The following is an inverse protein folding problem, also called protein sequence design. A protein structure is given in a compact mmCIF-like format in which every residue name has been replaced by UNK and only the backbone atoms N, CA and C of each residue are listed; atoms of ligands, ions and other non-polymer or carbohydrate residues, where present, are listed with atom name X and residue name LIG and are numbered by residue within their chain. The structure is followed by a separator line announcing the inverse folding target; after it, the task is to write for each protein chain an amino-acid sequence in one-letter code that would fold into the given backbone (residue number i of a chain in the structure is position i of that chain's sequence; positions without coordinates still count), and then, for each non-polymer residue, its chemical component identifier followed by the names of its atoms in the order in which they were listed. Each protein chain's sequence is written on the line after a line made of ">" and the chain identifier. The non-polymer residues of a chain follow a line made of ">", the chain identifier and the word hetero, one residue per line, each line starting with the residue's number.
data_IF_249903989375
#
_entry.id   IF_249903989375
#
_cell.length_a   1.000
_cell.length_b   1.000
_cell.length_c   1.000
_cell.angle_alpha   90.00
_cell.angle_beta   90.00
_cell.angle_gamma   90.00
#
_symmetry.space_group_name_H-M   'P 1'
#
loop_
_entity.id
_entity.type
_entity.pdbx_description
1 polymer ?
#
# COMPACT_ATOMS: atom_id res chain seq x y z
N UNK A 1 -10.43 16.90 -10.74
CA UNK A 1 -9.40 15.82 -10.00
C UNK A 1 -7.51 16.41 -10.05
N UNK A 2 -7.40 16.70 -11.48
CA UNK A 2 -6.36 17.55 -12.37
C UNK A 2 -6.79 19.08 -12.96
N UNK A 3 -6.13 19.90 -12.85
CA UNK A 3 -6.57 20.67 -13.83
C UNK A 3 -5.36 20.97 -14.95
N UNK A 4 -5.90 20.07 -16.15
CA UNK A 4 -5.32 20.14 -17.64
C UNK A 4 -4.51 21.39 -17.90
N UNK A 5 -3.90 22.01 -17.04
CA UNK A 5 -2.90 23.26 -18.12
C UNK A 5 -1.48 22.42 -18.15
N UNK A 6 -1.29 22.60 -19.49
CA UNK A 6 -0.16 22.47 -19.70
C UNK A 6 1.52 22.68 -18.99
N UNK A 7 0.98 23.62 -17.96
CA UNK A 7 2.02 23.62 -17.04
C UNK A 7 1.66 23.75 -15.47
N UNK A 8 2.56 22.44 -15.41
CA UNK A 8 1.98 21.71 -13.92
C UNK A 8 2.10 22.66 -12.49
N UNK A 9 2.39 23.91 -12.71
CA UNK A 9 2.29 24.72 -11.79
C UNK A 9 1.09 25.03 -11.20
N UNK A 10 0.48 24.82 -10.03
CA UNK A 10 -0.49 25.29 -9.14
C UNK A 10 -1.64 24.67 -8.97
N UNK A 11 -1.74 23.37 -9.56
CA UNK A 11 -2.77 22.24 -9.38
C UNK A 11 -2.64 21.81 -7.84
N UNK A 12 -4.17 22.41 -7.03
CA UNK A 12 -4.24 21.63 -5.46
C UNK A 12 -4.55 20.24 -6.14
N UNK A 13 -3.85 19.44 -5.45
CA UNK A 13 -3.82 17.80 -5.31
C UNK A 13 -5.10 17.55 -4.56
N UNK A 14 -5.47 17.16 -4.07
CA UNK A 14 -6.57 16.60 -2.94
C UNK A 14 -6.24 15.56 -2.20
N UNK A 15 -5.34 14.62 -2.73
CA UNK A 15 -4.32 13.34 -1.86
C UNK A 15 -3.36 13.46 -2.77
N UNK A 16 -2.19 13.89 -1.59
CA UNK A 16 -0.29 13.28 -1.82
C UNK A 16 -0.52 12.22 -2.90
N UNK A 17 0.79 12.61 -3.91
CA UNK A 17 1.15 11.60 -4.82
C UNK A 17 1.22 10.00 -4.21
N UNK A 18 1.62 9.87 -3.19
CA UNK A 18 2.85 8.82 -2.36
C UNK A 18 1.03 7.91 -2.10
N UNK A 19 0.07 8.88 -1.26
CA UNK A 19 -1.51 7.84 -1.18
C UNK A 19 -2.12 7.40 -2.73
N UNK A 20 -2.24 8.46 -3.44
CA UNK A 20 -2.84 7.75 -4.81
C UNK A 20 -1.96 6.44 -5.36
N UNK A 21 -0.96 6.38 -5.60
CA UNK A 21 0.68 5.29 -6.46
C UNK A 21 0.39 4.01 -5.20
N UNK A 22 -0.22 4.08 -4.11
CA UNK A 22 -0.26 2.91 -3.19
C UNK A 22 -1.06 1.91 -4.01
N UNK A 23 -1.20 0.62 -3.78
CA UNK A 23 -2.11 -0.69 -4.17
C UNK A 23 -3.47 -0.47 -3.73
N UNK A 24 -4.72 -0.69 -4.24
CA UNK A 24 -5.55 -0.89 -3.90
C UNK A 24 -5.96 -1.20 -2.09
N UNK A 25 -5.89 -2.67 -2.35
CA UNK A 25 -5.24 -3.26 -1.13
C UNK A 25 -4.88 -2.52 0.00
N UNK A 26 -3.84 -1.93 -0.24
CA UNK A 26 -3.00 -0.69 0.84
C UNK A 26 -3.35 0.57 0.76
N UNK A 27 -5.30 0.50 0.65
CA UNK A 27 -5.25 2.18 0.92
C UNK A 27 -5.46 3.26 -0.63
N UNK A 28 -4.66 2.92 -1.56
CA UNK A 28 -4.38 3.66 -2.42
C UNK A 28 -5.74 3.78 -3.42
N UNK A 29 -4.92 4.60 -5.00
CA UNK A 29 -6.08 4.19 -5.79
C UNK A 29 -5.78 3.63 -6.89
N UNK A 30 -4.14 2.92 -6.33
CA UNK A 30 -3.55 1.64 -7.31
C UNK A 30 -3.06 2.24 -8.51
N UNK A 31 -2.89 3.96 -8.90
CA UNK A 31 -2.16 4.24 -9.83
C UNK A 31 -0.52 3.41 -9.80
N UNK A 32 0.17 3.00 -10.73
CA UNK A 32 1.48 2.72 -10.48
C UNK A 32 2.33 3.70 -10.48
N UNK A 33 3.18 3.73 -9.17
CA UNK A 33 4.54 4.24 -9.13
C UNK A 33 5.56 3.75 -10.21
N UNK A 34 5.79 5.04 -11.29
CA UNK A 34 6.72 4.31 -11.95
C UNK A 34 8.41 4.01 -11.36
N UNK A 35 9.27 5.11 -10.30
CA UNK A 35 9.97 4.33 -9.93
C UNK A 35 9.92 3.40 -9.12
N UNK A 36 9.70 2.80 -8.69
CA UNK A 36 9.02 1.49 -7.65
C UNK A 36 8.56 0.46 -8.99
N UNK A 37 7.96 0.84 -9.67
CA UNK A 37 7.80 -0.44 -10.73
C UNK A 37 9.39 -0.59 -11.27
N UNK A 38 10.16 0.83 -11.64
CA UNK A 38 11.03 0.83 -12.25
C UNK A 38 12.19 0.27 -11.99
N UNK A 39 12.64 -0.11 -10.63
CA UNK A 39 13.20 -0.92 -9.02
C UNK A 39 12.84 -2.28 -9.36
N UNK A 40 11.49 -2.42 -9.34
CA UNK A 40 10.68 -4.00 -9.53
C UNK A 40 11.23 -4.50 -10.70
N UNK A 41 11.57 -3.68 -11.73
CA UNK A 41 12.14 -4.30 -13.41
C UNK A 41 13.65 -4.77 -12.69
N UNK A 42 14.46 -3.67 -12.41
CA UNK A 42 15.96 -4.12 -12.02
C UNK A 42 15.78 -5.30 -11.11
N UNK A 43 15.14 -5.40 -10.22
CA UNK A 43 15.28 -6.78 -9.02
C UNK A 43 15.07 -7.87 -9.98
N UNK A 44 14.63 -7.76 -11.50
CA UNK A 44 14.45 -9.27 -12.02
C UNK A 44 15.92 -9.33 -12.38
N UNK A 45 16.49 -8.81 -12.92
CA UNK A 45 17.69 -9.11 -13.26
C UNK A 45 18.88 -9.83 -12.40
N UNK A 46 19.09 -9.05 -11.23
CA UNK A 46 19.36 -10.24 -9.79
C UNK A 46 19.02 -11.12 -9.51
N UNK A 47 17.85 -11.32 -9.63
CA UNK A 47 17.08 -12.99 -9.57
C UNK A 47 17.69 -13.98 -10.91
N UNK A 48 17.68 -13.20 -12.32
CA UNK A 48 18.10 -13.84 -13.22
C UNK A 48 19.38 -14.53 -13.38
N UNK A 49 20.59 -13.54 -12.78
CA UNK A 49 21.93 -13.80 -12.89
C UNK A 49 22.14 -14.94 -11.74
N UNK A 50 21.14 -15.07 -11.03
CA UNK A 50 21.11 -15.92 -9.98
C UNK A 50 20.42 -17.63 -10.32
N UNK A 51 19.96 -17.33 -11.26
CA UNK A 51 18.82 -18.33 -11.19
C UNK A 51 19.45 -19.02 -12.82
N UNK A 52 19.87 -18.25 -13.71
CA UNK A 52 20.15 -18.64 -15.19
C UNK A 52 21.28 -18.09 -15.60
N UNK A 53 22.51 -18.56 -15.06
CA UNK A 53 24.24 -18.31 -15.69
C UNK A 53 24.34 -18.01 -17.19
N UNK A 54 23.28 -18.66 -18.04
CA UNK A 54 24.15 -19.02 -19.43
C UNK A 54 23.20 -18.04 -19.81
N UNK A 55 22.99 -17.08 -19.84
CA UNK A 55 22.48 -15.45 -20.44
C UNK A 55 23.76 -14.92 -20.84
N UNK A 56 23.45 -14.25 -21.94
CA UNK A 56 24.74 -13.96 -22.84
C UNK A 56 25.13 -12.72 -21.80
N UNK A 57 24.41 -11.96 -20.69
CA UNK A 57 24.79 -10.46 -19.93
C UNK A 57 25.40 -11.42 -18.72
N UNK A 58 25.19 -12.48 -18.36
CA UNK A 58 25.51 -12.84 -16.97
C UNK A 58 27.39 -12.59 -16.89
N UNK A 59 27.54 -11.89 -15.63
CA UNK A 59 28.90 -11.37 -15.15
C UNK A 59 28.97 -10.09 -15.48
N UNK A 60 27.98 -9.30 -16.43
CA UNK A 60 28.01 -7.79 -17.15
C UNK A 60 27.48 -7.02 -15.86
N UNK A 61 28.11 -5.72 -15.92
CA UNK A 61 27.14 -5.20 -14.80
C UNK A 61 25.84 -4.74 -15.54
N UNK A 62 25.16 -4.75 -14.17
CA UNK A 62 23.86 -4.99 -14.21
C UNK A 62 23.31 -3.34 -14.39
N UNK A 63 22.02 -2.80 -14.44
CA UNK A 63 21.62 -1.70 -14.42
C UNK A 63 21.02 -1.34 -13.28
N UNK A 64 21.42 -1.94 -12.12
CA UNK A 64 20.57 -2.06 -10.54
C UNK A 64 21.99 -1.24 -9.72
N UNK A 65 21.23 -0.22 -9.07
CA UNK A 65 21.46 0.71 -7.99
C UNK A 65 22.15 -0.12 -6.72
N UNK A 66 22.80 0.57 -5.81
CA UNK A 66 23.18 -0.11 -4.56
C UNK A 66 21.98 -0.54 -3.61
N UNK A 67 21.04 0.52 -3.59
CA UNK A 67 19.53 0.06 -3.01
C UNK A 67 18.93 -0.63 -3.92
N UNK A 68 19.03 -1.31 -5.43
CA UNK A 68 18.08 -2.32 -5.61
C UNK A 68 18.84 -3.32 -5.38
N UNK A 69 20.06 -3.05 -5.13
CA UNK A 69 20.75 -4.45 -4.19
C UNK A 69 20.57 -4.60 -3.21
N UNK A 70 20.49 -3.60 -2.47
CA UNK A 70 20.20 -3.76 -0.75
C UNK A 70 18.68 -4.59 -0.46
N UNK A 71 17.49 -4.14 -1.07
CA UNK A 71 16.63 -4.27 -1.14
C UNK A 71 16.30 -5.80 -2.16
N UNK A 72 17.00 -6.33 -2.71
CA UNK A 72 17.27 -7.89 -3.27
C UNK A 72 17.76 -8.81 -2.19
N UNK A 73 19.07 -8.12 -1.68
CA UNK A 73 19.62 -9.23 -0.74
C UNK A 73 18.58 -9.43 0.41
N UNK A 74 18.27 -8.39 0.78
CA UNK A 74 17.27 -8.14 2.07
C UNK A 74 15.19 -9.17 1.74
N UNK A 75 15.20 -9.64 0.37
CA UNK A 75 13.78 -10.01 -0.42
C UNK A 75 14.45 -11.29 -0.79
N UNK A 76 15.43 -11.86 -0.40
CA UNK A 76 15.79 -13.19 -0.41
C UNK A 76 15.90 -14.41 0.37
N UNK A 77 15.90 -15.87 0.65
CA UNK A 77 16.56 -16.57 1.52
C UNK A 77 17.98 -17.01 0.52
N UNK A 78 18.98 -17.23 1.21
CA UNK A 78 19.86 -18.19 0.58
C UNK A 78 19.67 -19.80 1.26
N UNK A 79 20.19 -20.53 0.52
CA UNK A 79 20.22 -21.71 0.89
C UNK A 79 21.73 -21.96 0.37
N UNK A 80 22.51 -22.19 1.23
CA UNK A 80 23.95 -22.73 0.81
C UNK A 80 23.97 -23.88 0.27
N UNK A 81 24.81 -24.30 -0.64
CA UNK A 81 25.16 -25.47 -1.22
C UNK A 81 27.29 -25.94 -0.73
N UNK A 82 27.38 -25.73 -2.39
CA UNK A 82 29.24 -25.36 -2.14
C UNK A 82 29.52 -24.42 -1.67
N UNK A 83 28.63 -23.07 -1.33
CA UNK A 83 29.23 -21.97 -1.30
C UNK A 83 29.73 -20.92 -2.78
N UNK A 84 29.75 -21.43 -3.38
CA UNK A 84 30.58 -20.99 -4.83
C UNK A 84 30.33 -19.86 -5.52
N UNK A 85 28.53 -19.65 -5.60
CA UNK A 85 27.44 -18.28 -5.89
C UNK A 85 27.89 -17.29 -4.95
N UNK A 86 27.75 -17.78 -3.54
CA UNK A 86 26.67 -16.90 -2.33
C UNK A 86 28.23 -15.88 -1.94
N UNK A 87 28.05 -14.72 -2.22
CA UNK A 87 28.96 -14.02 -1.42
C UNK A 87 29.33 -13.83 -0.33
N UNK A 88 30.92 -13.63 0.56
CA UNK A 88 30.90 -13.89 1.60
C UNK A 88 30.09 -13.07 2.84
N UNK A 89 30.81 -11.78 2.26
CA UNK A 89 30.18 -10.63 3.03
C UNK A 89 29.42 -9.95 2.68
N UNK A 90 28.53 -10.07 1.69
CA UNK A 90 27.49 -9.39 1.13
C UNK A 90 26.43 -9.83 1.00
N UNK A 91 26.21 -11.40 0.73
CA UNK A 91 24.85 -11.99 0.65
C UNK A 91 24.23 -12.60 2.42
N UNK A 92 23.40 -12.69 2.41
CA UNK A 92 22.46 -13.13 3.64
C UNK A 92 22.26 -14.70 4.44
N UNK A 93 23.22 -15.25 3.76
CA UNK A 93 23.94 -16.49 4.30
C UNK A 93 24.08 -17.33 5.69
N UNK A 94 24.26 -16.18 6.42
CA UNK A 94 24.30 -16.43 7.91
C UNK A 94 23.11 -16.30 8.74
N UNK A 95 22.10 -16.94 9.11
CA UNK A 95 21.48 -16.43 9.83
C UNK A 95 20.21 -15.43 9.12
N UNK A 96 20.35 -15.49 7.99
CA UNK A 96 19.25 -14.61 6.73
C UNK A 96 19.96 -13.09 7.15
N UNK A 97 21.58 -12.84 7.37
CA UNK A 97 21.99 -11.98 7.35
C UNK A 97 23.08 -11.92 6.79
N UNK A 98 23.85 -10.38 6.11
CA UNK A 98 25.19 -10.68 5.55
C UNK A 98 26.37 -10.56 6.80
N UNK A 99 27.77 -11.18 6.57
CA UNK A 99 28.42 -10.60 7.55
C UNK A 99 28.72 -9.52 7.61
N UNK A 100 28.82 -8.57 6.99
CA UNK A 100 29.13 -6.81 6.80
C UNK A 100 28.36 -6.42 7.62
N UNK A 101 26.89 -6.62 8.17
CA UNK A 101 26.05 -6.20 9.07
C UNK A 101 26.14 -6.95 10.16
N UNK A 102 26.78 -7.77 10.50
CA UNK A 102 26.99 -8.52 11.64
C UNK A 102 28.46 -8.35 12.59
N UNK A 103 29.37 -8.08 11.45
CA UNK A 103 30.74 -7.27 11.64
C UNK A 103 31.14 -6.14 11.17
N UNK A 104 30.52 -4.81 11.43
CA UNK A 104 30.85 -4.13 10.22
C UNK A 104 32.21 -3.68 10.44
N UNK A 105 32.82 -3.41 11.79
CA UNK A 105 34.15 -2.74 11.99
C UNK A 105 35.12 -3.85 11.54
N UNK A 106 35.30 -5.35 11.15
CA UNK A 106 35.93 -5.88 10.47
C UNK A 106 35.66 -6.10 8.79
N UNK A 107 34.57 -5.69 8.61
CA UNK A 107 34.40 -5.47 7.18
C UNK A 107 34.88 -4.12 6.67
N UNK A 108 34.74 -2.93 7.63
CA UNK A 108 35.99 -1.86 6.84
C UNK A 108 37.81 -2.31 7.43
N UNK A 109 38.24 -3.18 7.55
CA UNK A 109 39.70 -3.73 7.68
C UNK A 109 39.79 -4.06 6.30
N UNK A 110 38.82 -4.66 5.66
CA UNK A 110 39.38 -5.50 4.46
C UNK A 110 39.15 -4.68 2.97
N UNK A 111 40.23 -5.16 2.03
CA UNK A 111 40.55 -4.31 1.22
C UNK A 111 40.12 -5.33 -0.51
N UNK A 112 39.47 -6.73 0.17
CA UNK A 112 38.86 -7.43 -1.07
C UNK A 112 37.47 -8.11 -0.38
N UNK A 113 36.68 -7.60 -0.70
CA UNK A 113 34.90 -8.31 -0.01
C UNK A 113 34.09 -9.49 -1.22
N UNK A 114 34.48 -9.40 -2.16
CA UNK A 114 33.65 -10.15 -2.94
C UNK A 114 33.61 -11.35 -3.49
N UNK A 115 34.63 -11.69 -2.52
CA UNK A 115 34.99 -13.53 -2.52
C UNK A 115 34.09 -14.28 -2.28
N UNK A 116 33.77 -15.66 -2.31
CA UNK A 116 32.84 -16.44 -2.32
C UNK A 116 32.70 -17.06 -1.09
N UNK A 117 31.73 -17.94 -0.47
CA UNK A 117 31.92 -18.71 0.75
C UNK A 117 32.95 -20.06 0.77
N UNK A 118 32.21 -20.09 0.05
CA UNK A 118 33.77 -21.53 -0.60
C UNK A 118 35.17 -21.17 -0.57
N UNK A 119 35.52 -19.96 -1.19
CA UNK A 119 36.81 -19.51 -0.92
C UNK A 119 36.76 -19.03 0.48
N UNK A 120 36.19 -18.03 1.05
CA UNK A 120 36.47 -17.60 2.38
C UNK A 120 36.90 -18.69 3.20
N UNK A 121 36.04 -19.87 3.39
CA UNK A 121 35.60 -20.73 4.55
C UNK A 121 37.13 -21.84 4.07
N UNK A 122 37.52 -22.14 2.48
CA UNK A 122 38.60 -22.95 2.64
C UNK A 122 39.88 -22.68 3.76
N UNK A 123 40.05 -23.20 3.77
CA UNK A 123 41.33 -22.88 4.85
C UNK A 123 41.26 -21.89 6.09
N UNK A 124 40.20 -21.78 6.69
CA UNK A 124 39.29 -20.96 7.07
C UNK A 124 40.26 -19.06 6.58
N UNK A 125 40.19 -18.61 5.40
CA UNK A 125 41.02 -17.68 4.59
C UNK A 125 40.40 -16.73 5.29
N UNK A 126 39.01 -16.13 5.26
CA UNK A 126 38.34 -14.93 5.93
C UNK A 126 38.95 -14.72 7.46
N UNK A 127 39.75 -15.83 8.71
CA UNK A 127 40.56 -15.15 9.48
C UNK A 127 41.95 -14.74 9.52
N UNK A 128 42.48 -15.57 8.51
CA UNK A 128 44.15 -15.15 8.36
C UNK A 128 44.13 -13.87 7.73
N UNK A 129 43.10 -13.45 6.68
CA UNK A 129 43.45 -11.82 6.32
C UNK A 129 42.72 -10.97 7.51
N UNK A 130 41.89 -11.39 8.58
CA UNK A 130 41.31 -10.16 9.67
C UNK A 130 42.85 -10.43 10.52
N UNK A 131 43.27 -11.90 11.10
CA UNK A 131 44.61 -11.63 12.34
C UNK A 131 45.28 -10.57 12.38
N UNK A 132 46.49 -10.24 11.29
CA UNK A 132 46.93 -9.22 11.20
C UNK A 132 46.32 -7.66 11.39
N UNK A 133 45.05 -7.36 11.31
CA UNK A 133 44.36 -6.09 11.10
C UNK A 133 43.48 -5.90 12.86
N UNK A 134 43.17 -6.82 13.62
CA UNK A 134 42.51 -6.81 14.43
C UNK A 134 43.47 -6.20 15.59
N UNK A 135 42.77 -4.71 16.00
CA UNK A 135 43.48 -4.19 17.04
C UNK A 135 42.46 -3.63 18.15
N UNK A 136 41.60 -3.65 18.24
CA UNK A 136 40.91 -2.82 19.03
C UNK A 136 39.85 -4.29 19.92
N UNK A 137 39.07 -4.16 20.85
CA UNK A 137 38.22 -4.63 21.44
C UNK A 137 37.14 -5.14 20.80
N UNK A 138 36.55 -4.25 20.01
CA UNK A 138 35.44 -4.17 19.61
C UNK A 138 35.42 -5.66 17.95
N UNK A 139 37.15 -5.09 17.68
CA UNK A 139 37.44 -6.34 16.70
C UNK A 139 37.11 -7.82 17.17
N UNK A 140 37.56 -7.89 18.29
CA UNK A 140 37.77 -9.28 18.89
C UNK A 140 36.41 -10.03 19.15
N UNK A 141 35.34 -8.92 19.78
CA UNK A 141 34.30 -8.90 20.07
C UNK A 141 33.40 -9.95 18.67
N UNK A 142 32.84 -8.97 17.33
CA UNK A 142 32.78 -9.29 16.08
C UNK A 142 33.31 -10.31 15.51
N UNK A 143 34.74 -10.37 15.89
CA UNK A 143 35.79 -11.90 14.97
C UNK A 143 34.82 -12.97 15.89
N UNK A 144 35.40 -13.20 17.43
CA UNK A 144 34.17 -14.24 17.95
C UNK A 144 32.70 -14.45 17.84
N UNK A 145 32.06 -13.58 17.21
CA UNK A 145 30.62 -13.50 17.35
C UNK A 145 30.61 -14.39 15.57
N UNK A 146 31.25 -13.88 14.43
CA UNK A 146 31.44 -14.09 13.37
C UNK A 146 32.13 -16.16 13.95
N UNK A 147 33.15 -16.00 14.37
CA UNK A 147 33.80 -17.48 14.48
C UNK A 147 32.65 -18.83 15.16
N UNK A 148 32.01 -18.16 16.28
CA UNK A 148 31.10 -18.70 16.54
C UNK A 148 29.84 -19.23 15.75
N UNK A 149 29.03 -18.59 15.04
CA UNK A 149 28.25 -18.73 13.97
C UNK A 149 28.86 -19.49 13.03
N UNK A 150 29.97 -19.52 12.55
CA UNK A 150 30.38 -19.76 11.28
C UNK A 150 31.10 -21.40 11.55
N UNK A 151 31.58 -21.59 12.46
CA UNK A 151 32.06 -23.01 12.85
C UNK A 151 30.70 -24.01 12.41
N UNK A 152 29.45 -23.84 12.56
CA UNK A 152 28.54 -24.76 12.43
C UNK A 152 28.06 -25.25 10.56
N UNK A 153 29.03 -24.23 10.07
CA UNK A 153 28.36 -24.34 8.18
C UNK A 153 29.25 -25.45 7.84
N UNK A 154 28.56 -26.13 7.61
CA UNK A 154 29.08 -27.10 6.60
C UNK A 154 28.64 -27.09 4.83
N UNK A 155 29.28 -26.59 4.08
CA UNK A 155 29.36 -26.87 2.58
C UNK A 155 29.17 -28.27 2.08
N UNK A 156 28.19 -28.22 1.28
CA UNK A 156 27.84 -29.51 0.34
C UNK A 156 28.06 -29.57 -1.08
N UNK A 157 29.69 -30.22 -1.01
CA UNK A 157 29.85 -30.55 -2.42
C UNK A 157 29.04 -31.11 -3.29
N UNK A 158 29.02 -30.26 -4.53
CA UNK A 158 28.12 -30.75 -5.88
C UNK A 158 26.93 -30.35 -5.84
N UNK A 159 26.80 -29.35 -5.26
CA UNK A 159 25.23 -29.02 -4.27
C UNK A 159 25.17 -27.41 -4.56
N UNK A 160 24.55 -26.77 -5.75
CA UNK A 160 24.71 -25.59 -5.90
C UNK A 160 24.22 -24.83 -4.83
N UNK A 161 24.85 -23.66 -4.48
CA UNK A 161 23.65 -22.63 -3.77
C UNK A 161 22.39 -21.80 -4.46
N UNK A 162 20.92 -22.13 -3.41
CA UNK A 162 20.15 -21.63 -4.20
C UNK A 162 19.73 -20.63 -3.87
N UNK A 163 18.63 -19.81 -4.43
CA UNK A 163 18.03 -18.50 -3.93
C UNK A 163 16.77 -18.83 -3.36
N UNK A 164 15.75 -18.18 -2.96
CA UNK A 164 14.25 -18.74 -2.43
C UNK A 164 13.99 -17.18 -2.20
N UNK A 165 12.59 -16.45 -3.22
CA UNK A 165 12.37 -15.16 -3.02
C UNK A 165 10.97 -15.26 -1.58
N UNK A 166 11.19 -14.25 -1.07
CA UNK A 166 10.48 -14.55 0.75
C UNK A 166 8.87 -13.51 -0.10
N UNK A 167 8.71 -13.24 -0.70
CA UNK A 167 7.67 -12.48 -1.08
C UNK A 167 6.13 -13.33 -2.29
N UNK A 168 6.52 -14.82 -2.37
CA UNK A 168 5.64 -15.36 -3.30
C UNK A 168 5.83 -17.08 -1.93
N UNK A 169 4.76 -17.94 -2.12
CA UNK A 169 4.60 -18.42 -2.01
C UNK A 169 5.70 -19.98 -2.77
N UNK A 170 5.48 -19.45 -3.51
CA UNK A 170 6.60 -20.73 -4.14
C UNK A 170 7.54 -20.30 -4.85
N UNK A 171 8.49 -19.31 -3.90
CA UNK A 171 9.54 -18.63 -3.68
C UNK A 171 10.09 -18.44 -5.05
N UNK A 172 9.44 -18.18 -5.92
CA UNK A 172 10.08 -18.19 -7.16
C UNK A 172 9.73 -16.04 -7.35
N UNK A 173 10.38 -15.28 -8.12
CA UNK A 173 10.51 -13.94 -8.35
C UNK A 173 9.30 -13.50 -9.16
N UNK A 174 8.43 -12.17 -8.42
CA UNK A 174 7.44 -12.08 -9.95
C UNK A 174 7.86 -10.40 -9.54
N UNK A 175 7.87 -9.55 -10.60
CA UNK A 175 8.00 -8.00 -10.38
C UNK A 175 6.88 -7.96 -9.71
N UNK A 176 5.83 -7.90 -9.45
CA UNK A 176 4.02 -7.50 -8.72
C UNK A 176 4.64 -8.16 -7.04
N UNK A 177 5.24 -8.91 -6.82
CA UNK A 177 5.74 -9.24 -5.53
C UNK A 177 6.99 -8.28 -4.99
N UNK A 178 7.80 -7.71 -5.90
CA UNK A 178 8.91 -6.86 -5.90
C UNK A 178 8.58 -5.31 -5.83
N UNK A 179 7.34 -5.18 -6.80
CA UNK A 179 6.47 -3.96 -6.36
C UNK A 179 5.72 -4.11 -5.25
N UNK A 180 5.11 -4.41 -4.83
CA UNK A 180 4.43 -4.32 -3.38
C UNK A 180 5.09 -4.26 -2.67
N UNK A 181 6.11 -5.34 -2.42
CA UNK A 181 7.10 -4.99 -1.13
C UNK A 181 7.24 -3.88 -0.33
N UNK A 182 7.68 -2.82 -1.78
CA UNK A 182 7.90 -1.62 -1.45
C UNK A 182 7.04 -0.95 -0.62
N UNK A 183 5.79 -1.04 -0.47
CA UNK A 183 4.58 -0.49 0.13
C UNK A 183 4.42 -0.92 1.47
N UNK A 184 5.13 -2.06 1.91
CA UNK A 184 5.25 -2.29 2.83
C UNK A 184 5.75 -1.49 4.27
N UNK A 185 4.40 -1.94 5.45
CA UNK A 185 5.00 -0.44 6.58
C UNK A 185 3.44 0.99 6.01
N UNK A 186 3.29 0.56 4.62
CA UNK A 186 2.77 2.32 4.61
C UNK A 186 0.93 1.60 4.97
N UNK A 187 0.65 0.75 5.28
CA UNK A 187 -0.66 0.21 5.77
C UNK A 187 -1.93 1.24 6.37
N UNK A 188 -2.86 1.84 5.23
CA UNK A 188 -3.86 2.25 5.94
C UNK A 188 -4.86 1.45 6.86
N UNK A 189 -5.03 1.68 8.00
CA UNK A 189 -6.28 0.05 8.56
C UNK A 189 -7.57 0.91 8.07
N UNK A 190 -7.87 0.98 7.11
CA UNK A 190 -9.29 0.88 6.60
C UNK A 190 -9.55 -0.57 5.85
N UNK A 191 -10.63 -0.70 5.86
CA UNK A 191 -11.31 -1.97 4.78
C UNK A 191 -11.85 -1.38 3.40
N UNK A 192 -10.46 -1.32 2.89
CA UNK A 192 -10.50 -0.84 1.43
C UNK A 192 -11.47 -1.72 0.33
N UNK A 193 -11.46 -2.70 0.74
CA UNK A 193 -12.50 -3.52 0.26
C UNK A 193 -14.28 -3.05 0.54
N UNK A 194 -14.22 -2.50 1.15
CA UNK A 194 -15.58 -1.96 1.47
C UNK A 194 -16.12 -0.96 0.37
N UNK A 195 -14.97 -0.12 -0.44
CA UNK A 195 -15.05 0.24 -1.34
C UNK A 195 -14.78 -0.37 -2.71
N UNK A 196 -13.74 -1.03 -3.07
CA UNK A 196 -13.16 -1.08 -4.52
C UNK A 196 -14.03 -2.54 -4.63
N UNK A 197 -14.79 -3.33 -3.51
CA UNK A 197 -15.49 -4.75 -3.84
C UNK A 197 -16.84 -4.34 -4.26
N UNK A 198 -17.49 -3.08 -3.67
CA UNK A 198 -18.86 -2.25 -3.94
C UNK A 198 -18.99 -2.50 -4.84
N UNK A 199 -20.57 -2.86 -5.50
CA UNK A 199 -21.21 -2.96 -6.72
C UNK A 199 -21.54 -1.53 -7.76
N UNK A 200 -20.44 -0.35 -7.32
CA UNK A 200 -20.70 0.75 -8.02
C UNK A 200 -19.95 1.28 -9.47
N UNK A 201 -19.88 2.18 -9.42
CA UNK A 201 -19.11 2.98 -10.48
C UNK A 201 -17.55 3.20 -10.40
N UNK A 202 -16.33 3.44 -11.26
CA UNK A 202 -15.46 3.80 -10.42
C UNK A 202 -15.43 5.38 -10.07
N UNK A 203 -16.82 6.11 -10.96
CA UNK A 203 -16.13 7.67 -10.49
C UNK A 203 -17.00 7.85 -9.22
N UNK A 204 -18.09 6.87 -8.39
CA UNK A 204 -18.48 6.94 -7.03
C UNK A 204 -17.56 5.96 -6.66
N UNK A 205 -17.00 5.16 -6.71
CA UNK A 205 -15.31 4.47 -5.82
C UNK A 205 -14.43 5.69 -5.41
N UNK A 206 -13.80 6.04 -6.49
CA UNK A 206 -13.10 7.40 -6.04
C UNK A 206 -13.14 8.23 -5.53
N UNK A 207 -14.86 8.80 -5.89
CA UNK A 207 -15.08 9.99 -4.32
C UNK A 207 -15.48 9.06 -2.96
N UNK A 208 -15.79 8.00 -2.98
CA UNK A 208 -16.14 7.36 -1.87
C UNK A 208 -14.38 6.53 -0.87
N UNK A 209 -13.56 7.42 -1.60
CA UNK A 209 -11.93 7.11 -1.56
C UNK A 209 -11.64 8.42 -0.56
N UNK A 210 -11.89 9.17 -1.81
CA UNK A 210 -11.71 10.87 -1.27
C UNK A 210 -12.43 11.19 -0.22
N UNK A 211 -13.49 10.56 0.21
CA UNK A 211 -14.31 11.29 1.62
C UNK A 211 -14.05 10.73 2.84
N UNK A 212 -13.49 9.33 2.63
CA UNK A 212 -13.09 8.54 3.70
C UNK A 212 -11.69 9.02 4.47
N UNK A 213 -10.85 9.77 3.04
CA UNK A 213 -9.81 10.82 3.92
C UNK A 213 -9.91 11.64 4.35
N UNK A 214 -11.52 12.41 4.15
CA UNK A 214 -11.81 13.86 4.81
C UNK A 214 -11.28 14.50 3.50
N UNK A 215 -11.21 14.55 2.58
CA UNK A 215 -10.68 15.36 0.96
C UNK A 215 -11.78 15.88 0.28
N UNK A 216 -12.58 15.60 0.37
CA UNK A 216 -14.01 16.18 -0.62
C UNK A 216 -13.82 18.03 0.06
N UNK A 217 -14.21 18.31 -1.13
CA UNK A 217 -14.35 20.14 -0.92
C UNK A 217 -15.52 20.45 0.07
N UNK A 218 -15.11 20.48 1.26
CA UNK A 218 -16.60 21.01 2.07
C UNK A 218 -16.05 22.21 2.67
N UNK A 219 -16.71 23.23 3.03
CA UNK A 219 -16.61 24.09 3.57
C UNK A 219 -15.28 24.23 4.27
N UNK A 220 -15.96 23.69 5.71
CA UNK A 220 -14.41 23.26 6.69
C UNK A 220 -13.19 23.29 5.79
N UNK A 221 -13.26 22.07 4.35
CA UNK A 221 -11.89 21.52 4.05
C UNK A 221 -11.45 22.73 3.20
N UNK A 222 -12.60 23.74 2.43
CA UNK A 222 -12.02 25.23 1.46
C UNK A 222 -11.59 26.32 2.66
N UNK A 223 -11.88 26.10 4.04
CA UNK A 223 -11.41 27.19 4.63
C UNK A 223 -9.86 27.01 5.17
N UNK A 224 -9.79 25.59 5.55
CA UNK A 224 -8.59 24.79 5.60
C UNK A 224 -7.11 25.36 4.48
N UNK A 225 -7.90 25.56 3.49
CA UNK A 225 -6.95 25.84 2.14
C UNK A 225 -7.08 27.17 1.57
N UNK A 226 -7.99 28.05 2.71
CA UNK A 226 -7.41 29.95 2.27
C UNK A 226 -8.31 30.06 1.28
N UNK A 227 -9.80 29.00 0.88
CA UNK A 227 -10.21 29.34 -0.37
C UNK A 227 -12.05 29.77 -0.05
N UNK A 228 -12.64 30.48 -0.93
CA UNK A 228 -14.20 31.23 -0.63
C UNK A 228 -14.70 29.92 -0.61
N UNK A 229 -15.58 30.43 0.99
CA UNK A 229 -16.07 28.96 1.74
C UNK A 229 -18.06 29.75 2.20
N UNK A 230 -18.95 29.06 2.71
CA UNK A 230 -19.80 29.65 3.19
C UNK A 230 -19.87 28.91 4.46
N UNK A 231 -20.21 29.74 6.02
CA UNK A 231 -20.11 29.51 7.08
C UNK A 231 -21.03 28.79 7.94
N UNK A 232 -22.07 28.43 7.02
CA UNK A 232 -23.38 27.53 7.14
C UNK A 232 -22.93 26.46 6.24
N UNK A 233 -24.11 25.51 7.00
CA UNK A 233 -24.49 23.79 5.79
C UNK A 233 -25.23 24.44 4.64
N UNK A 234 -25.18 24.44 3.37
CA UNK A 234 -26.05 25.04 2.56
C UNK A 234 -27.35 24.06 2.77
N UNK A 235 -27.36 22.66 3.25
CA UNK A 235 -28.11 21.77 3.50
C UNK A 235 -29.15 21.24 4.96
N UNK A 236 -29.15 22.73 5.65
CA UNK A 236 -29.39 22.72 6.78
C UNK A 236 -29.43 23.77 7.69
N UNK A 237 -28.78 24.93 6.64
CA UNK A 237 -28.43 26.30 7.34
C UNK A 237 -27.92 25.91 9.05
N UNK A 238 -27.38 24.95 9.31
CA UNK A 238 -26.99 24.45 10.69
C UNK A 238 -24.96 25.09 10.75
N UNK A 239 -24.46 24.46 11.71
CA UNK A 239 -22.88 24.56 11.53
C UNK A 239 -22.69 24.92 10.43
N UNK A 240 -20.92 24.77 10.65
CA UNK A 240 -20.01 24.50 9.18
C UNK A 240 -19.91 23.13 8.71
N UNK A 241 -20.26 23.22 7.44
CA UNK A 241 -20.57 21.71 7.02
C UNK A 241 -18.59 20.97 6.56
N UNK A 242 -18.81 20.04 7.76
CA UNK A 242 -17.45 18.77 7.79
C UNK A 242 -18.10 17.83 6.86
N UNK A 243 -17.10 16.75 6.14
CA UNK A 243 -17.48 15.66 5.27
C UNK A 243 -18.48 15.12 6.47
N UNK A 244 -18.25 14.88 7.56
CA UNK A 244 -18.97 14.09 8.75
C UNK A 244 -20.60 15.04 8.68
N UNK A 245 -20.38 15.81 9.25
CA UNK A 245 -21.96 16.61 9.07
C UNK A 245 -23.04 16.27 7.99
N UNK A 246 -21.92 17.16 6.58
CA UNK A 246 -22.71 16.89 5.08
C UNK A 246 -22.98 14.93 5.59
N UNK A 247 -22.50 14.16 5.41
CA UNK A 247 -23.11 12.80 5.26
C UNK A 247 -23.79 11.97 5.89
N UNK A 248 -23.40 12.65 7.22
CA UNK A 248 -24.29 11.45 8.35
C UNK A 248 -25.19 12.36 9.19
N UNK A 249 -24.38 13.46 9.76
CA UNK A 249 -24.90 14.24 10.72
C UNK A 249 -26.10 15.41 10.55
N UNK A 250 -25.84 16.15 9.51
CA UNK A 250 -27.01 16.74 8.69
C UNK A 250 -29.28 15.95 8.41
N UNK A 251 -29.31 17.28 9.06
CA UNK A 251 -30.52 16.87 9.46
C UNK A 251 -31.55 16.05 7.78
N UNK A 252 -30.92 17.21 7.13
CA UNK A 252 -31.31 16.47 5.03
C UNK A 252 -30.74 15.25 4.95
N UNK A 253 -29.40 14.50 5.26
CA UNK A 253 -28.90 13.85 5.06
C UNK A 253 -29.31 12.68 5.61
N UNK A 254 -29.47 12.82 7.04
CA UNK A 254 -30.31 11.79 7.54
C UNK A 254 -32.06 11.78 7.00
N UNK A 255 -32.44 12.25 7.00
CA UNK A 255 -33.97 12.00 5.63
C UNK A 255 -33.90 11.32 4.82
N UNK A 256 -32.60 11.33 4.16
CA UNK A 256 -32.21 10.87 2.89
C UNK A 256 -32.02 9.04 3.13
N UNK A 257 -31.49 9.20 4.08
CA UNK A 257 -30.86 8.17 4.76
C UNK A 257 -31.91 6.84 5.33
N UNK A 258 -32.81 7.65 5.91
CA UNK A 258 -33.75 7.31 6.28
C UNK A 258 -34.91 6.58 5.43
N UNK A 259 -34.95 7.41 4.21
CA UNK A 259 -35.80 6.89 3.17
C UNK A 259 -35.02 5.82 2.31
N UNK A 260 -33.83 5.55 2.16
CA UNK A 260 -33.38 4.59 1.47
C UNK A 260 -32.98 3.55 2.34
N UNK A 261 -32.87 3.55 3.55
CA UNK A 261 -32.91 2.91 4.50
C UNK A 261 -33.85 1.17 4.73
N UNK A 262 -35.01 2.28 5.00
CA UNK A 262 -36.27 1.74 5.27
C UNK A 262 -36.70 0.67 3.74
N UNK A 263 -36.30 1.38 2.37
CA UNK A 263 -36.58 0.91 1.21
C UNK A 263 -35.64 -0.38 0.91
N UNK A 264 -34.41 -0.35 1.67
CA UNK A 264 -33.30 -1.54 0.77
C UNK A 264 -33.59 -2.70 2.40
N UNK A 265 -34.69 -2.73 3.53
CA UNK A 265 -34.82 -3.22 4.39
C UNK A 265 -33.31 -3.02 5.62
N UNK A 266 -32.38 -2.74 5.42
CA UNK A 266 -31.23 -2.31 6.01
C UNK A 266 -31.16 -1.91 8.19
N UNK A 267 -31.93 -2.81 8.44
CA UNK A 267 -32.14 -2.15 10.03
C UNK A 267 -30.89 -2.00 10.85
N UNK A 268 -29.33 -2.58 10.45
CA UNK A 268 -28.26 -2.34 11.02
C UNK A 268 -28.11 -1.17 11.03
N UNK A 269 -28.18 -0.16 9.89
CA UNK A 269 -27.77 0.97 9.14
C UNK A 269 -28.48 1.79 10.15
N UNK A 270 -30.22 1.84 10.42
CA UNK A 270 -30.76 2.58 10.82
C UNK A 270 -30.55 2.68 12.45
N UNK A 271 -29.99 1.61 13.16
CA UNK A 271 -29.29 1.72 14.07
C UNK A 271 -28.26 2.39 14.29
N UNK A 272 -27.48 2.31 14.00
CA UNK A 272 -26.45 2.83 13.79
C UNK A 272 -26.45 4.66 13.81
N UNK A 273 -27.30 4.94 13.24
CA UNK A 273 -27.74 6.73 12.70
C UNK A 273 -28.07 7.49 14.05
N UNK A 274 -28.38 6.53 15.25
CA UNK A 274 -28.56 7.26 16.23
C UNK A 274 -27.59 6.70 17.40
N UNK A 275 -26.47 6.56 16.78
CA UNK A 275 -25.12 6.60 17.19
C UNK A 275 -24.24 7.94 16.92
N UNK A 276 -23.33 8.69 17.75
CA UNK A 276 -22.60 10.04 17.44
C UNK A 276 -21.26 9.58 17.22
N UNK A 277 -21.62 9.46 15.57
CA UNK A 277 -20.39 9.00 14.41
C UNK A 277 -19.07 10.21 15.25
N UNK A 278 -17.93 9.95 15.07
CA UNK A 278 -16.68 10.62 14.83
C UNK A 278 -15.95 10.83 13.84
N UNK A 279 -16.02 9.88 13.06
CA UNK A 279 -15.25 9.85 11.20
C UNK A 279 -16.41 8.80 10.62
N UNK A 280 -16.34 8.92 9.77
CA UNK A 280 -17.31 8.43 8.06
C UNK A 280 -16.60 7.17 8.18
N UNK A 281 -15.13 6.98 8.26
CA UNK A 281 -14.67 5.79 8.47
C UNK A 281 -14.78 4.54 9.39
N UNK A 282 -14.90 5.02 10.41
CA UNK A 282 -15.34 4.33 11.51
C UNK A 282 -16.86 3.42 11.30
N UNK A 283 -17.47 5.03 11.58
CA UNK A 283 -18.44 4.53 11.32
C UNK A 283 -19.28 3.49 9.85
N UNK A 284 -18.58 3.55 8.78
CA UNK A 284 -18.58 2.37 7.78
C UNK A 284 -17.90 1.07 7.85
N UNK A 285 -17.10 1.03 8.77
CA UNK A 285 -16.62 -0.55 9.07
C UNK A 285 -17.52 -1.10 10.26
N UNK A 286 -18.38 -0.06 11.20
CA UNK A 286 -19.03 -0.74 12.40
C UNK A 286 -20.09 -1.12 11.37
N UNK A 287 -21.06 -0.67 10.46
CA UNK A 287 -21.97 -0.61 9.75
C UNK A 287 -21.94 -2.11 8.76
N UNK A 288 -20.36 -1.95 8.28
CA UNK A 288 -20.18 -3.09 7.19
C UNK A 288 -19.83 -4.45 8.28
N UNK A 289 -18.85 -4.07 9.56
CA UNK A 289 -19.08 -5.56 10.58
C UNK A 289 -19.99 -6.14 10.99
N UNK A 290 -21.06 -5.54 11.13
CA UNK A 290 -22.70 -5.76 11.44
C UNK A 290 -23.20 -6.95 10.52
N UNK A 291 -22.92 -6.01 9.48
CA UNK A 291 -23.85 -6.94 8.32
C UNK A 291 -23.06 -8.62 7.34
N UNK A 292 -24.37 -8.93 7.42
CA UNK A 292 -24.15 -10.48 6.57
C UNK A 292 -22.97 -10.16 5.28
N UNK A 293 -21.86 -11.49 5.20
CA UNK A 293 -21.29 -10.93 4.48
C UNK A 293 -21.29 -11.21 2.77
N UNK A 294 -22.80 -12.30 2.76
CA UNK A 294 -23.63 -12.13 1.49
C UNK A 294 -23.84 -10.69 1.48
N UNK A 295 -24.45 -9.67 1.94
CA UNK A 295 -24.92 -8.30 1.94
C UNK A 295 -24.05 -7.04 1.89
N UNK A 296 -22.74 -7.07 2.00
CA UNK A 296 -21.88 -6.47 2.64
C UNK A 296 -21.41 -5.46 1.34
N UNK A 297 -21.45 -6.10 -0.04
CA UNK A 297 -21.52 -5.47 -1.19
C UNK A 297 -22.03 -5.27 -1.79
N UNK A 298 -23.52 -5.56 -1.57
CA UNK A 298 -24.45 -4.58 -1.71
C UNK A 298 -25.05 -3.30 -0.68
N UNK A 299 -24.35 -3.30 0.20
CA UNK A 299 -24.38 -2.54 2.10
C UNK A 299 -23.37 -1.29 1.26
N UNK A 300 -22.51 -1.54 1.13
CA UNK A 300 -20.99 -0.57 0.67
C UNK A 300 -22.13 -0.30 -0.93
N UNK A 301 -22.23 -0.83 -1.74
CA UNK A 301 -22.86 0.09 -3.06
C UNK A 301 -23.73 1.16 -2.33
N UNK A 302 -25.04 1.11 -1.62
CA UNK A 302 -26.40 1.58 -0.99
C UNK A 302 -25.40 3.08 -0.34
N UNK A 303 -24.34 2.40 0.19
CA UNK A 303 -23.57 4.08 0.95
C UNK A 303 -22.99 4.66 0.15
N UNK A 304 -22.19 3.90 -0.81
CA UNK A 304 -21.42 5.09 -1.65
C UNK A 304 -22.49 5.72 -2.64
N UNK A 305 -23.72 5.64 -2.78
CA UNK A 305 -24.47 5.88 -3.83
C UNK A 305 -24.97 7.14 -2.87
N UNK A 306 -25.55 6.67 -2.16
CA UNK A 306 -25.80 7.79 -0.78
C UNK A 306 -24.99 9.22 -0.46
N UNK A 307 -24.28 8.55 -0.58
CA UNK A 307 -22.71 9.76 0.02
C UNK A 307 -22.55 10.44 -1.01
N UNK A 308 -22.52 10.06 -2.16
CA UNK A 308 -22.15 10.57 -3.66
C UNK A 308 -23.63 11.28 -4.12
N UNK A 309 -25.19 10.86 -3.65
CA UNK A 309 -26.01 12.14 -4.31
C UNK A 309 -26.02 13.33 -3.38
N UNK A 310 -26.09 13.11 -2.15
CA UNK A 310 -25.63 13.93 -1.05
C UNK A 310 -25.18 15.00 -1.12
N UNK A 311 -23.55 14.37 -1.59
CA UNK A 311 -23.08 15.61 -2.65
C UNK A 311 -22.73 16.24 -3.57
N UNK A 312 -23.42 15.70 -4.60
CA UNK A 312 -23.98 16.15 -5.56
C UNK A 312 -25.14 17.28 -5.17
N UNK A 313 -26.27 16.81 -4.45
CA UNK A 313 -27.47 17.76 -4.08
C UNK A 313 -26.61 18.81 -3.35
N UNK A 314 -25.36 18.85 -2.92
CA UNK A 314 -24.74 19.95 -1.66
C UNK A 314 -24.37 20.88 -3.16
N UNK A 315 -23.50 20.46 -4.04
CA UNK A 315 -22.91 21.18 -5.21
C UNK A 315 -24.04 21.52 -6.11
N UNK A 316 -25.00 20.94 -6.30
CA UNK A 316 -26.50 21.49 -7.14
C UNK A 316 -26.61 22.87 -6.73
N UNK A 317 -26.91 22.81 -4.80
CA UNK A 317 -27.52 24.06 -4.17
C UNK A 317 -26.54 25.11 -4.05
N UNK A 318 -25.08 24.82 -4.42
CA UNK A 318 -23.92 26.07 -4.66
C UNK A 318 -23.56 26.32 -5.86
N UNK A 319 -23.65 25.71 -6.73
CA UNK A 319 -22.87 26.21 -8.19
C UNK A 319 -24.57 26.06 -9.20
N UNK A 320 -25.63 26.05 -8.74
CA UNK A 320 -26.45 25.17 -9.98
C UNK A 320 -27.52 26.66 -8.81
N UNK A 321 -27.43 26.91 -7.98
CA UNK A 321 -28.55 27.65 -7.04
C UNK A 321 -29.96 26.92 -7.49
N UNK A 322 -30.18 26.06 -7.37
CA UNK A 322 -31.04 24.31 -7.52
C UNK A 322 -31.19 23.60 -6.43
N UNK A 323 -32.43 23.40 -5.78
CA UNK A 323 -32.28 22.41 -5.13
C UNK A 323 -33.73 21.31 -4.97
N UNK A 324 -33.03 20.05 -4.70
CA UNK A 324 -33.59 19.35 -4.92
C UNK A 324 -34.48 19.03 -3.15
N UNK A 325 -35.55 18.30 -3.00
CA UNK A 325 -36.12 17.73 -1.91
C UNK A 325 -35.68 15.97 -1.63
N UNK A 326 -36.07 15.87 -0.69
CA UNK A 326 -35.23 14.75 0.22
C UNK A 326 -35.88 13.26 -0.88
N UNK A 327 -37.09 13.01 -1.10
CA UNK A 327 -37.44 12.17 -1.78
C UNK A 327 -37.19 12.04 -3.20
N UNK A 328 -36.90 13.78 -3.92
CA UNK A 328 -36.21 13.51 -5.17
C UNK A 328 -34.73 13.11 -5.05
N UNK A 329 -34.01 12.98 -4.26
CA UNK A 329 -32.22 12.57 -3.95
C UNK A 329 -32.64 11.16 -3.93
N UNK A 330 -34.17 10.73 -3.04
CA UNK A 330 -34.30 9.45 -2.30
C UNK A 330 -33.89 8.65 -4.03
N UNK A 331 -35.09 9.04 -5.10
CA UNK A 331 -35.89 8.69 -5.98
C UNK A 331 -34.11 8.08 -7.06
N UNK A 332 -33.53 9.01 -6.84
CA UNK A 332 -32.23 9.07 -8.08
C UNK A 332 -31.06 8.21 -7.42
N UNK A 333 -31.37 7.91 -6.26
CA UNK A 333 -29.82 6.65 -5.27
C UNK A 333 -30.92 5.76 -5.71
N UNK A 334 -32.46 5.41 -5.80
CA UNK A 334 -32.75 4.27 -6.30
C UNK A 334 -32.43 4.18 -7.66
N UNK A 335 -32.92 4.69 -8.67
CA UNK A 335 -32.24 4.74 -9.83
C UNK A 335 -30.81 4.04 -10.20
N UNK A 336 -30.17 4.84 -9.67
CA UNK A 336 -28.88 4.49 -9.90
C UNK A 336 -28.12 2.69 -9.13
N UNK A 337 -29.10 2.73 -8.23
CA UNK A 337 -28.74 1.02 -7.58
C UNK A 337 -29.60 0.35 -8.07
N UNK A 338 -30.92 0.48 -9.05
CA UNK A 338 -31.51 -0.60 -9.49
C UNK A 338 -30.76 -1.12 -10.96
N UNK A 339 -30.53 0.43 -11.49
CA UNK A 339 -29.81 0.48 -12.93
C UNK A 339 -28.82 -0.50 -12.91
N UNK A 340 -27.73 -0.79 -11.69
CA UNK A 340 -27.00 -1.38 -11.15
C UNK A 340 -27.03 -2.61 -11.66
N UNK A 341 -27.87 -3.11 -10.46
CA UNK A 341 -28.62 -4.47 -10.34
C UNK A 341 -28.86 -5.14 -11.12
N UNK A 342 -29.48 -4.09 -12.30
CA UNK A 342 -30.08 -4.76 -13.61
C UNK A 342 -28.58 -5.22 -14.38
N UNK A 343 -27.46 -4.18 -14.76
CA UNK A 343 -26.06 -4.51 -14.81
C UNK A 343 -25.58 -5.83 -14.61
N UNK A 344 -25.54 -6.27 -13.32
CA UNK A 344 -24.99 -7.45 -12.57
C UNK A 344 -26.12 -8.75 -12.84
N UNK A 345 -27.38 -9.10 -13.02
CA UNK A 345 -27.88 -9.88 -13.32
C UNK A 345 -27.99 -9.97 -14.89
N UNK A 346 -27.22 -9.67 -15.67
CA UNK A 346 -27.14 -10.14 -16.79
C UNK A 346 -25.68 -10.88 -17.21
N UNK A 347 -24.73 -10.77 -16.22
CA UNK A 347 -23.73 -11.46 -16.42
C UNK A 347 -23.70 -12.82 -15.53
#
# INVERSE_FOLDING_TARGET
>A
MWKGDENANGGHCLVNWQTVTRPKDMGGLGVPDLERFGRALRLRWLWQEWVDESKSWSGSELPCTDDDRLLFNSSIIISLGDGAKTKFWHHGWLDDQAPKYLAPNLFRLLSRTNRTVQQELRNNNWMHKLARKITSPIHIEEFMSLWIRIQDVHLQQGIQDTITWRWTNDGNYSTRSAYRIQFRGSLLHFGTDLIWKAHVENRCKIFAWILVQDKILTAQNLQKRGGPHQQQCVMCNGPLETSLHLCLICPFAKAVWNQILTWENFTQIQQQQNANPTHIKSWWEDVAAKAPRAERRRLNGVAIYTFWHIWKERNRRIFDNRSETVPQVAARIKEDIEQRKRAFDYI
#
